data_IF_737778459452
#
_entry.id   IF_737778459452
#
_cell.length_a   1.000
_cell.length_b   1.000
_cell.length_c   1.000
_cell.angle_alpha   90.00
_cell.angle_beta   90.00
_cell.angle_gamma   90.00
#
_symmetry.space_group_name_H-M   'P 1'
#
loop_
_entity.id
_entity.type
_entity.pdbx_description
1 polymer ?
#
# COMPACT_ATOMS: atom_id res chain seq x y z
N UNK A 1 16.13 1.31 25.36
CA UNK A 1 16.45 2.25 25.46
C UNK A 1 17.64 2.76 25.06
N UNK A 2 18.44 3.37 24.03
CA UNK A 2 19.57 4.27 24.00
C UNK A 2 19.31 5.53 24.92
N UNK A 3 20.81 5.95 25.44
CA UNK A 3 21.03 6.54 25.87
C UNK A 3 21.48 8.23 24.94
N UNK A 4 21.28 9.03 25.22
CA UNK A 4 21.74 10.34 24.06
C UNK A 4 22.83 9.94 22.95
N UNK A 5 23.70 8.87 24.15
CA UNK A 5 25.05 8.83 23.43
C UNK A 5 25.56 7.40 22.06
N UNK A 6 23.55 7.33 22.09
CA UNK A 6 23.81 5.83 21.80
C UNK A 6 23.79 4.75 22.23
N UNK A 7 23.97 4.48 23.21
CA UNK A 7 24.86 3.24 23.88
C UNK A 7 23.08 2.90 24.20
N UNK A 8 23.02 1.38 24.14
CA UNK A 8 22.02 0.76 24.50
C UNK A 8 22.28 0.38 25.87
N UNK A 9 21.61 0.84 26.38
CA UNK A 9 20.95 0.46 27.86
C UNK A 9 20.12 -1.15 28.49
N UNK A 10 19.30 -1.06 27.44
CA UNK A 10 18.57 -2.20 28.00
C UNK A 10 17.54 -2.63 26.50
N UNK A 11 17.89 -3.61 26.12
CA UNK A 11 17.02 -4.26 24.97
C UNK A 11 15.95 -4.74 25.63
N UNK A 12 14.50 -4.08 25.57
CA UNK A 12 12.99 -4.63 25.78
C UNK A 12 12.64 -5.63 25.38
N UNK A 13 12.98 -5.82 23.85
CA UNK A 13 11.80 -6.76 22.99
C UNK A 13 12.81 -7.53 21.99
N UNK A 14 12.95 -9.17 21.85
CA UNK A 14 14.13 -9.46 20.98
C UNK A 14 12.88 -10.70 20.25
N UNK A 15 13.17 -10.83 18.66
CA UNK A 15 12.48 -11.61 18.05
C UNK A 15 12.33 -10.95 16.44
N UNK A 16 12.45 -12.17 15.37
CA UNK A 16 11.60 -11.77 14.28
C UNK A 16 10.75 -10.69 13.87
N UNK A 17 10.27 -9.84 14.74
CA UNK A 17 9.15 -9.30 14.89
C UNK A 17 9.65 -7.54 14.55
N UNK A 18 9.00 -6.31 14.34
CA UNK A 18 8.79 -5.15 14.82
C UNK A 18 7.90 -4.56 15.90
N UNK A 19 8.22 -3.45 16.68
CA UNK A 19 7.57 -2.48 17.16
C UNK A 19 7.35 -1.77 16.32
N UNK A 20 5.82 -1.31 16.65
CA UNK A 20 5.26 -0.25 15.59
C UNK A 20 4.82 0.73 16.53
N UNK A 21 5.09 0.99 17.61
CA UNK A 21 4.24 1.88 18.41
C UNK A 21 4.48 1.67 20.13
N UNK A 22 5.25 2.84 20.58
CA UNK A 22 5.09 2.67 22.46
C UNK A 22 3.73 3.18 22.65
N UNK A 23 2.85 2.62 23.09
CA UNK A 23 1.55 2.92 23.34
C UNK A 23 1.61 3.78 24.65
N UNK A 24 2.45 3.31 25.79
CA UNK A 24 2.18 3.82 27.05
C UNK A 24 3.56 3.54 28.10
N UNK A 25 4.61 4.31 28.93
CA UNK A 25 5.42 4.01 29.99
C UNK A 25 4.77 4.27 31.27
N UNK A 26 3.94 3.20 31.94
CA UNK A 26 3.91 3.32 33.17
C UNK A 26 5.10 3.01 34.20
N UNK A 27 5.90 4.44 34.30
CA UNK A 27 6.88 4.30 35.30
C UNK A 27 6.99 4.18 36.85
N UNK A 28 5.79 4.11 37.52
CA UNK A 28 5.36 3.44 38.49
C UNK A 28 5.50 2.33 38.94
N UNK A 29 4.89 1.85 37.52
CA UNK A 29 4.81 0.04 37.74
C UNK A 29 6.09 -0.86 36.99
N UNK A 30 6.73 0.33 36.64
CA UNK A 30 8.26 -0.02 35.78
C UNK A 30 8.01 -0.88 34.31
N UNK A 31 6.28 -0.67 33.77
CA UNK A 31 6.41 -1.36 32.51
C UNK A 31 6.28 -0.46 31.09
N UNK A 32 6.28 -0.86 30.09
CA UNK A 32 6.29 -0.61 28.80
C UNK A 32 5.30 -1.44 28.17
N UNK A 33 4.19 -0.74 27.31
CA UNK A 33 3.13 -1.18 26.74
C UNK A 33 3.06 -0.58 25.42
N UNK A 34 3.30 -1.73 24.35
CA UNK A 34 4.04 -1.21 22.88
C UNK A 34 2.84 -2.02 22.02
N UNK A 35 2.70 -1.84 20.52
CA UNK A 35 2.47 -2.53 19.67
C UNK A 35 3.08 -3.25 18.83
N UNK A 36 3.09 -4.70 18.70
CA UNK A 36 4.08 -5.71 17.48
C UNK A 36 3.42 -5.75 16.44
N UNK A 37 4.24 -5.65 15.17
CA UNK A 37 3.78 -6.53 13.91
C UNK A 37 3.85 -8.26 14.45
N UNK A 38 2.48 -8.57 14.95
CA UNK A 38 2.73 -9.99 15.57
C UNK A 38 1.55 -10.79 15.37
N UNK A 39 1.16 -12.20 15.14
CA UNK A 39 2.40 -13.08 15.07
C UNK A 39 2.70 -12.45 13.53
N UNK A 40 2.33 -12.13 12.25
CA UNK A 40 2.41 -12.18 10.94
C UNK A 40 3.01 -10.63 10.99
N UNK A 41 3.87 -10.15 9.60
CA UNK A 41 4.22 -9.06 9.57
C UNK A 41 2.46 -7.95 8.99
N UNK A 42 1.73 -8.33 8.82
CA UNK A 42 -0.02 -7.79 8.82
C UNK A 42 -0.46 -7.85 9.53
N UNK A 43 -0.20 -7.78 10.81
CA UNK A 43 -1.42 -8.03 12.18
C UNK A 43 -0.26 -7.28 13.14
N UNK A 44 -1.24 -6.51 14.23
CA UNK A 44 -1.15 -6.13 15.19
C UNK A 44 -1.34 -6.21 16.43
N UNK A 45 -0.74 -6.15 17.41
CA UNK A 45 -1.17 -6.85 18.72
C UNK A 45 -0.55 -5.88 19.81
N UNK A 46 -1.00 -5.19 20.95
CA UNK A 46 -0.95 -4.82 21.97
C UNK A 46 0.33 -5.93 23.13
N UNK A 47 1.66 -5.37 23.32
CA UNK A 47 2.25 -6.10 24.71
C UNK A 47 2.37 -5.48 25.70
N UNK A 48 2.76 -5.91 26.85
CA UNK A 48 3.74 -4.85 27.86
C UNK A 48 4.46 -5.88 28.21
N UNK A 49 5.54 -5.49 28.72
CA UNK A 49 6.91 -5.87 29.03
C UNK A 49 7.41 -5.04 30.26
N UNK A 50 8.28 -5.45 30.86
CA UNK A 50 8.93 -5.08 32.42
C UNK A 50 9.76 -3.69 32.23
N UNK A 51 10.56 -3.18 32.75
CA UNK A 51 11.39 -2.13 32.23
C UNK A 51 13.15 -2.96 31.74
N UNK A 52 13.18 -4.37 32.37
CA UNK A 52 14.27 -5.57 31.83
C UNK A 52 14.26 -6.08 30.72
N UNK A 53 13.07 -6.19 30.10
CA UNK A 53 12.54 -6.94 29.07
C UNK A 53 12.27 -8.40 28.76
N UNK A 54 12.06 -8.91 30.37
CA UNK A 54 12.36 -10.18 30.84
C UNK A 54 11.04 -10.78 31.19
N UNK A 55 9.88 -10.30 31.42
CA UNK A 55 8.63 -9.94 31.05
C UNK A 55 7.59 -10.02 30.85
N UNK A 56 7.53 -10.59 28.97
CA UNK A 56 6.57 -10.00 28.05
C UNK A 56 5.39 -10.53 28.33
N UNK A 57 4.47 -9.99 28.14
CA UNK A 57 2.97 -10.58 27.75
C UNK A 57 2.39 -9.87 26.63
N UNK A 58 1.80 -10.71 25.83
CA UNK A 58 0.39 -10.61 24.90
C UNK A 58 -0.67 -9.98 25.40
N UNK A 59 -1.54 -8.98 25.53
CA UNK A 59 -2.67 -8.16 25.94
C UNK A 59 -3.53 -8.43 25.46
N UNK A 60 -3.49 -8.06 23.67
CA UNK A 60 -4.78 -8.40 22.48
C UNK A 60 -4.36 -9.60 21.54
N UNK A 61 -5.02 -10.17 21.10
CA UNK A 61 -4.70 -11.84 20.82
C UNK A 61 -5.50 -11.86 19.31
N UNK A 62 -4.88 -12.86 18.50
CA UNK A 62 -5.15 -13.45 16.87
C UNK A 62 -4.60 -12.92 15.56
N UNK A 63 -4.90 -13.18 14.50
CA UNK A 63 -4.88 -12.43 13.08
C UNK A 63 -5.54 -11.20 12.88
N UNK A 64 -5.07 -9.93 13.73
CA UNK A 64 -5.74 -8.95 13.56
C UNK A 64 -5.17 -8.36 13.40
N UNK A 65 -5.40 -6.60 12.77
CA UNK A 65 -5.06 -5.56 13.70
C UNK A 65 -5.63 -5.04 14.50
N UNK A 66 -5.21 -4.52 15.81
CA UNK A 66 -5.60 -3.60 17.09
C UNK A 66 -5.05 -2.66 16.99
N UNK A 67 -5.23 -1.74 16.54
CA UNK A 67 -5.20 0.06 17.02
C UNK A 67 -5.91 0.10 18.34
N UNK A 68 -4.50 0.57 19.57
CA UNK A 68 -5.07 0.55 20.91
C UNK A 68 -4.61 2.31 21.28
N UNK A 69 -5.66 2.59 22.30
CA UNK A 69 -6.19 4.04 22.86
C UNK A 69 -5.70 3.85 24.44
N UNK A 70 -4.59 4.23 25.46
CA UNK A 70 -4.70 4.23 26.90
C UNK A 70 -5.88 5.32 27.09
N UNK A 71 -5.78 5.36 28.37
CA UNK A 71 -6.32 6.38 29.22
C UNK A 71 -5.14 7.01 29.94
N UNK A 72 -4.68 8.17 30.90
CA UNK A 72 -3.07 8.75 30.87
C UNK A 72 -2.78 7.80 32.37
N UNK A 73 -3.95 6.78 32.85
CA UNK A 73 -3.01 5.94 33.90
C UNK A 73 -2.52 4.93 33.80
N UNK A 74 -2.79 4.67 32.18
CA UNK A 74 -2.38 3.29 31.90
C UNK A 74 -2.85 1.54 32.39
N UNK A 75 -4.27 2.04 32.75
CA UNK A 75 -5.20 1.13 33.44
C UNK A 75 -6.16 0.74 32.60
N UNK A 76 -6.53 1.48 31.88
CA UNK A 76 -7.39 1.31 31.01
C UNK A 76 -7.25 1.37 29.30
N UNK A 77 -7.43 0.69 28.08
CA UNK A 77 -7.50 1.17 26.96
C UNK A 77 -8.41 0.72 26.03
N UNK A 78 -8.91 1.43 25.27
CA UNK A 78 -9.74 1.04 23.91
C UNK A 78 -9.03 0.22 23.05
N UNK A 79 -9.61 -0.62 22.82
CA UNK A 79 -8.90 -1.36 20.96
C UNK A 79 -10.23 -1.30 19.90
N UNK A 80 -9.61 -0.82 18.98
CA UNK A 80 -10.00 -0.82 17.95
C UNK A 80 -9.78 -2.07 16.66
N UNK A 81 -10.40 -2.92 16.95
CA UNK A 81 -10.00 -4.50 16.03
C UNK A 81 -10.81 -4.38 14.88
N UNK A 82 -9.58 -4.78 13.72
CA UNK A 82 -9.99 -5.03 12.55
C UNK A 82 -9.41 -6.06 11.75
N UNK A 83 -10.26 -6.95 10.54
CA UNK A 83 -9.00 -7.49 9.61
C UNK A 83 -9.74 -7.19 8.70
N UNK A 84 -8.90 -7.48 7.31
CA UNK A 84 -8.78 -7.34 5.84
C UNK A 84 -10.34 -6.89 5.30
N UNK A 85 -11.85 -8.09 5.95
CA UNK A 85 -12.82 -7.72 5.47
C UNK A 85 -13.56 -8.00 6.67
N UNK A 86 -13.40 -7.98 7.73
CA UNK A 86 -14.37 -7.00 8.68
C UNK A 86 -14.08 -6.06 9.38
N UNK A 87 -15.05 -5.04 9.24
CA UNK A 87 -15.06 -3.61 10.13
C UNK A 87 -14.60 -3.62 11.43
N UNK A 88 -14.13 -2.57 11.76
CA UNK A 88 -13.79 -2.45 13.05
C UNK A 88 -14.69 -3.01 14.59
N UNK A 89 -14.59 -3.24 15.69
CA UNK A 89 -15.12 -3.37 16.30
C UNK A 89 -14.45 -2.95 17.76
N UNK A 90 -15.01 -1.43 18.22
CA UNK A 90 -14.61 -1.29 19.13
C UNK A 90 -15.04 -1.92 20.89
N UNK A 91 -13.54 -2.10 21.48
CA UNK A 91 -14.28 -2.57 23.25
C UNK A 91 -13.17 -1.38 23.95
N UNK A 92 -13.67 -1.65 25.29
CA UNK A 92 -13.14 -0.67 26.17
C UNK A 92 -12.44 -2.18 27.39
N UNK A 93 -11.24 -2.24 27.77
CA UNK A 93 -10.35 -2.96 28.11
C UNK A 93 -9.58 -2.53 29.83
N UNK A 94 -9.82 -3.52 30.69
CA UNK A 94 -9.50 -2.93 31.64
C UNK A 94 -7.63 -4.38 32.03
N UNK A 95 -6.49 -3.62 32.23
CA UNK A 95 -5.36 -4.33 32.66
C UNK A 95 -5.40 -4.39 33.82
N UNK A 96 -5.38 -6.48 34.15
CA UNK A 96 -5.71 -6.91 35.46
C UNK A 96 -4.29 -7.01 35.79
N UNK A 97 -4.08 -7.34 36.82
CA UNK A 97 -2.70 -7.85 37.30
C UNK A 97 -3.34 -9.21 38.69
N UNK A 98 -2.97 -10.24 38.50
CA UNK A 98 -3.25 -11.36 39.58
C UNK A 98 -2.61 -11.26 40.57
N UNK A 99 -2.54 -12.05 41.24
CA UNK A 99 -1.84 -12.07 42.87
C UNK A 99 -0.50 -12.24 42.68
N UNK A 100 -0.33 -12.99 41.36
CA UNK A 100 1.01 -13.55 41.35
C UNK A 100 1.89 -11.95 40.26
N UNK A 101 1.49 -11.18 40.39
CA UNK A 101 1.51 -10.14 39.65
C UNK A 101 2.06 -10.27 37.88
N UNK A 102 0.94 -11.63 37.18
CA UNK A 102 0.61 -11.76 36.21
C UNK A 102 0.04 -10.56 35.33
N UNK A 103 0.25 -9.78 34.53
CA UNK A 103 -0.70 -8.87 33.77
C UNK A 103 -1.55 -9.48 32.51
N UNK A 104 -2.84 -9.06 32.63
CA UNK A 104 -3.59 -9.94 31.53
C UNK A 104 -4.32 -8.34 31.04
N UNK A 105 -5.23 -8.59 29.91
CA UNK A 105 -6.64 -8.07 29.82
C UNK A 105 -7.68 -7.96 29.62
N UNK A 106 -8.93 -7.40 29.70
CA UNK A 106 -10.24 -8.25 30.22
C UNK A 106 -10.79 -7.01 29.26
N UNK A 107 -11.59 -7.35 28.33
CA UNK A 107 -12.99 -7.24 28.09
C UNK A 107 -14.16 -6.15 29.62
N UNK A 108 -14.23 -4.58 29.37
CA UNK A 108 -15.51 -4.48 29.99
C UNK A 108 -16.39 -4.27 29.55
N UNK A 109 -16.50 -3.93 28.13
CA UNK A 109 -17.89 -3.18 27.44
C UNK A 109 -16.86 -3.42 26.47
N UNK A 110 -18.10 -3.69 25.29
CA UNK A 110 -18.29 -3.69 23.71
C UNK A 110 -18.70 -2.50 23.58
N UNK A 111 -18.37 -1.34 22.96
CA UNK A 111 -18.22 -0.80 22.47
C UNK A 111 -19.37 0.22 21.18
N UNK A 112 -18.69 -0.74 20.50
CA UNK A 112 -19.40 -0.37 18.79
C UNK A 112 -19.09 -1.56 17.87
N UNK A 113 -19.96 -2.60 17.58
CA UNK A 113 -19.89 -3.68 16.50
C UNK A 113 -20.03 -3.12 14.81
N UNK A 114 -20.37 -1.87 15.09
CA UNK A 114 -20.69 -1.42 13.28
C UNK A 114 -21.23 -2.06 12.50
N UNK A 115 -22.83 -2.57 13.37
CA UNK A 115 -23.60 -3.06 12.36
C UNK A 115 -24.46 -2.50 11.51
N UNK A 116 -24.59 -0.86 11.05
CA UNK A 116 -24.95 -0.25 9.77
C UNK A 116 -23.45 -0.57 8.51
N UNK A 117 -22.62 -0.45 9.03
CA UNK A 117 -21.80 -0.94 7.93
C UNK A 117 -21.70 -2.22 7.96
N UNK A 118 -21.76 -3.25 8.84
CA UNK A 118 -21.77 -4.53 8.62
C UNK A 118 -22.98 -4.70 7.17
N UNK A 119 -24.16 -4.24 7.66
CA UNK A 119 -25.19 -4.56 6.38
C UNK A 119 -25.06 -3.63 5.16
N UNK A 120 -24.45 -2.34 5.50
CA UNK A 120 -23.63 -2.13 3.90
C UNK A 120 -22.62 -3.11 2.87
N UNK A 121 -21.96 -3.45 3.83
CA UNK A 121 -20.90 -4.43 3.21
C UNK A 121 -22.02 -5.67 2.32
N UNK A 122 -22.76 -5.85 2.88
CA UNK A 122 -23.53 -7.30 2.62
C UNK A 122 -24.31 -6.76 1.50
N UNK A 123 -25.14 -5.54 1.53
CA UNK A 123 -26.13 -4.70 0.98
C UNK A 123 -25.39 -4.41 -0.58
N UNK A 124 -24.29 -4.21 -0.33
CA UNK A 124 -23.34 -3.92 -1.97
C UNK A 124 -22.47 -5.10 -2.50
N UNK A 125 -22.55 -5.67 -2.10
CA UNK A 125 -21.91 -7.46 -2.28
C UNK A 125 -20.57 -7.34 -2.18
N UNK A 126 -19.85 -6.38 -1.10
CA UNK A 126 -18.40 -6.31 -1.01
C UNK A 126 -17.64 -7.61 -1.22
N UNK A 127 -16.78 -7.39 -1.60
CA UNK A 127 -15.95 -8.86 -1.89
C UNK A 127 -14.84 -9.13 -1.09
N UNK A 128 -14.47 -10.53 -0.71
CA UNK A 128 -13.51 -10.97 0.68
C UNK A 128 -12.17 -11.04 -0.49
N UNK A 129 -11.18 -10.24 0.17
CA UNK A 129 -9.58 -10.13 -0.01
C UNK A 129 -9.07 -11.69 0.66
N UNK A 130 -8.22 -12.05 0.22
CA UNK A 130 -7.30 -13.26 0.43
C UNK A 130 -5.61 -12.77 0.88
N UNK A 131 -5.24 -13.30 1.74
CA UNK A 131 -3.83 -13.54 1.41
C UNK A 131 -3.36 -13.99 0.90
N UNK A 132 -1.91 -13.69 -0.13
CA UNK A 132 -1.47 -14.34 -0.89
C UNK A 132 0.40 -14.31 -0.77
N UNK A 133 1.07 -15.29 -0.76
CA UNK A 133 2.20 -15.41 -0.54
C UNK A 133 2.86 -15.73 -2.05
N UNK A 134 3.58 -15.01 -2.14
CA UNK A 134 4.63 -14.56 -3.81
C UNK A 134 5.73 -15.01 -3.93
N UNK A 135 6.85 -16.05 -4.02
CA UNK A 135 7.76 -16.00 -4.40
C UNK A 135 8.46 -14.82 -5.64
N UNK A 136 9.50 -14.83 -4.92
CA UNK A 136 10.19 -13.67 -6.35
C UNK A 136 11.81 -14.53 -6.80
N UNK A 137 12.27 -14.34 -7.77
CA UNK A 137 13.39 -14.17 -8.26
C UNK A 137 14.66 -14.22 -7.21
N UNK A 138 14.57 -13.53 -6.44
CA UNK A 138 15.78 -13.43 -5.14
C UNK A 138 15.60 -14.62 -4.05
N UNK A 139 14.74 -15.18 -4.28
CA UNK A 139 14.68 -16.33 -2.66
C UNK A 139 13.48 -15.99 -1.56
N UNK A 140 13.09 -14.22 -1.57
CA UNK A 140 12.59 -14.02 -0.93
C UNK A 140 11.05 -14.42 -1.30
N UNK A 141 9.89 -14.65 0.07
CA UNK A 141 8.63 -14.65 -0.05
C UNK A 141 7.63 -13.32 -0.14
N UNK A 142 7.28 -12.98 -0.83
CA UNK A 142 6.40 -11.72 -0.23
C UNK A 142 5.04 -11.82 -0.04
N UNK A 143 4.75 -10.83 0.66
CA UNK A 143 3.47 -10.67 1.07
C UNK A 143 2.30 -10.04 0.18
N UNK A 144 0.96 -10.66 -0.02
CA UNK A 144 0.30 -10.12 -1.25
C UNK A 144 -1.31 -10.58 -0.27
N UNK A 145 -2.68 -9.32 -1.25
CA UNK A 145 -3.57 -9.78 -0.88
C UNK A 145 -4.22 -9.64 -2.89
N UNK A 146 -4.98 -10.75 -2.49
CA UNK A 146 -5.81 -10.42 -3.80
C UNK A 146 -7.49 -10.77 -3.36
N UNK A 147 -7.93 -9.70 -4.22
CA UNK A 147 -9.80 -9.32 -4.17
C UNK A 147 -9.58 -9.86 -5.60
N UNK A 148 -10.80 -10.63 -5.71
CA UNK A 148 -11.75 -11.01 -6.93
C UNK A 148 -12.77 -10.77 -6.56
N UNK A 149 -13.74 -10.79 -7.85
CA UNK A 149 -15.04 -10.39 -7.98
C UNK A 149 -15.82 -11.08 -6.79
N UNK A 150 -16.62 -11.06 -6.55
CA UNK A 150 -17.83 -11.36 -5.55
C UNK A 150 -18.40 -12.47 -5.95
N UNK A 151 -18.95 -12.90 -7.41
CA UNK A 151 -19.27 -13.66 -8.37
C UNK A 151 -17.97 -14.49 -9.19
N UNK A 152 -17.09 -14.59 -8.31
CA UNK A 152 -15.87 -15.11 -9.23
C UNK A 152 -15.95 -16.66 -9.76
N UNK A 153 -15.48 -16.80 -10.84
CA UNK A 153 -15.72 -18.10 -11.56
C UNK A 153 -14.49 -18.50 -11.71
N UNK A 154 -13.84 -19.41 -11.65
CA UNK A 154 -12.97 -20.29 -11.84
C UNK A 154 -12.15 -20.82 -13.48
N UNK A 155 -13.82 -20.85 -14.26
CA UNK A 155 -13.35 -20.98 -15.75
C UNK A 155 -13.32 -20.01 -16.46
N UNK A 156 -13.69 -18.93 -16.23
CA UNK A 156 -13.32 -17.77 -16.80
C UNK A 156 -11.74 -17.07 -16.73
N UNK A 157 -11.10 -16.18 -17.21
CA UNK A 157 -10.56 -15.16 -17.47
C UNK A 157 -10.25 -13.67 -17.61
N UNK A 158 -9.91 -13.23 -16.01
CA UNK A 158 -10.15 -12.29 -15.44
C UNK A 158 -8.67 -11.04 -15.71
N UNK A 159 -8.76 -9.62 -16.30
CA UNK A 159 -7.94 -9.06 -15.96
C UNK A 159 -7.46 -8.40 -14.46
N UNK A 160 -6.38 -8.40 -14.38
CA UNK A 160 -5.50 -8.17 -13.06
C UNK A 160 -4.82 -7.05 -12.99
N UNK A 161 -4.79 -6.03 -12.16
CA UNK A 161 -4.67 -4.30 -12.00
C UNK A 161 -4.03 -4.42 -10.25
N UNK A 162 -2.80 -4.45 -10.59
CA UNK A 162 -1.41 -4.21 -9.36
C UNK A 162 -1.66 -3.27 -8.90
N UNK A 163 -1.99 -2.88 -7.51
CA UNK A 163 -2.19 -1.79 -6.50
C UNK A 163 -1.26 -1.57 -5.23
N UNK A 164 -0.24 -1.17 -6.24
CA UNK A 164 1.40 -0.86 -4.97
C UNK A 164 1.57 0.72 -4.70
N UNK A 165 1.80 0.68 -3.48
CA UNK A 165 3.04 2.03 -3.07
C UNK A 165 4.53 1.69 -3.54
N UNK A 166 4.90 0.44 -2.22
CA UNK A 166 6.54 -0.09 -2.56
C UNK A 166 7.40 0.65 -2.05
N UNK A 167 7.44 2.34 -1.88
CA UNK A 167 8.15 2.70 -0.65
C UNK A 167 9.12 1.86 0.11
N UNK A 168 10.00 2.35 0.14
CA UNK A 168 11.10 2.00 1.75
C UNK A 168 9.84 2.23 2.94
N UNK A 169 9.45 1.38 3.74
CA UNK A 169 9.59 1.28 5.22
C UNK A 169 7.53 1.42 4.76
N UNK A 170 7.39 1.17 3.95
CA UNK A 170 5.73 1.28 3.48
C UNK A 170 5.25 -0.25 3.51
N UNK A 171 3.75 0.12 3.77
CA UNK A 171 3.17 -1.66 3.79
C UNK A 171 1.69 -1.21 3.59
N UNK A 172 1.34 -1.91 2.43
CA UNK A 172 0.14 -1.89 1.64
C UNK A 172 -0.35 -3.45 2.66
N UNK A 173 0.19 -4.29 2.67
CA UNK A 173 -0.52 -5.69 2.56
C UNK A 173 -0.99 -5.61 4.49
N UNK A 174 -1.68 -5.19 5.10
CA UNK A 174 -2.20 -5.58 6.42
C UNK A 174 -3.48 -6.09 6.61
N UNK A 175 -3.92 -6.32 7.71
CA UNK A 175 -4.92 -6.94 8.06
C UNK A 175 -5.51 -6.23 8.85
N UNK A 176 -6.39 -5.08 8.29
CA UNK A 176 -6.94 -4.30 8.60
C UNK A 176 -8.37 -3.96 7.54
N UNK A 177 -9.38 -3.20 8.17
CA UNK A 177 -10.78 -2.82 7.53
C UNK A 177 -10.07 -1.29 6.30
N UNK A 178 -10.58 -1.65 4.95
CA UNK A 178 -9.54 -0.97 4.42
C UNK A 178 -8.41 -0.44 3.95
N UNK A 179 -7.58 -2.11 4.04
CA UNK A 179 -6.19 -2.37 2.95
C UNK A 179 -6.77 -2.10 1.51
N UNK A 180 -7.80 -2.99 1.49
CA UNK A 180 -8.48 -2.80 0.28
C UNK A 180 -9.44 -1.48 0.14
N UNK A 181 -9.26 -0.79 -0.44
CA UNK A 181 -10.19 0.63 -0.49
C UNK A 181 -11.23 0.15 -1.07
N UNK A 182 -12.61 0.86 -1.56
CA UNK A 182 -13.84 0.92 -1.80
C UNK A 182 -13.97 0.90 -3.44
N UNK A 183 -13.03 1.58 -4.00
CA UNK A 183 -12.52 1.88 -5.64
C UNK A 183 -12.13 0.28 -5.81
N UNK A 184 -11.45 -0.42 -4.86
CA UNK A 184 -10.98 -1.69 -5.72
C UNK A 184 -11.88 -2.64 -5.67
N UNK A 185 -12.74 -2.50 -4.43
CA UNK A 185 -13.83 -3.43 -4.61
C UNK A 185 -14.66 -3.01 -5.89
N UNK A 186 -14.61 -2.20 -6.03
CA UNK A 186 -15.90 -1.51 -7.14
C UNK A 186 -15.52 -1.84 -8.85
N UNK A 187 -13.83 -1.57 -8.68
CA UNK A 187 -13.01 -2.85 -9.96
C UNK A 187 -13.19 -4.00 -10.29
N UNK A 188 -13.56 -4.85 -8.68
CA UNK A 188 -13.66 -6.18 -8.62
C UNK A 188 -15.21 -5.96 -9.33
N UNK A 189 -16.27 -5.59 -8.72
CA UNK A 189 -17.19 -6.09 -8.98
C UNK A 189 -17.70 -5.44 -10.71
N UNK A 190 -16.71 -4.84 -11.27
CA UNK A 190 -16.23 -4.86 -13.13
C UNK A 190 -15.96 -5.87 -13.44
N UNK A 191 -15.37 -6.86 -12.51
CA UNK A 191 -14.94 -7.81 -13.50
C UNK A 191 -13.17 -8.26 -13.51
N UNK A 192 -12.53 -7.04 -12.38
CA UNK A 192 -11.22 -7.39 -12.50
C UNK A 192 -10.49 -7.79 -11.33
N UNK A 193 -9.66 -8.90 -11.26
CA UNK A 193 -8.84 -9.41 -10.07
C UNK A 193 -8.13 -8.01 -9.57
N UNK A 194 -7.97 -7.78 -8.20
CA UNK A 194 -7.42 -6.86 -7.73
C UNK A 194 -6.02 -7.28 -7.09
N UNK A 195 -4.93 -6.92 -7.43
CA UNK A 195 -3.81 -7.48 -6.36
C UNK A 195 -3.41 -5.98 -6.05
N UNK A 196 -2.42 -6.39 -4.33
CA UNK A 196 -1.10 -5.55 -4.04
C UNK A 196 -0.32 -6.50 -3.32
N UNK A 197 1.27 -5.95 -3.25
CA UNK A 197 2.25 -7.27 -3.94
C UNK A 197 3.24 -6.19 -2.56
N UNK A 198 3.44 -6.32 -1.11
CA UNK A 198 4.27 -5.47 -0.40
C UNK A 198 6.19 -6.49 -0.90
N UNK A 199 6.57 -5.34 -1.80
CA UNK A 199 7.93 -6.26 -2.28
C UNK A 199 9.07 -5.91 -1.43
N UNK A 200 10.00 -5.66 -1.82
CA UNK A 200 11.26 -5.67 -1.28
C UNK A 200 11.23 -3.86 -1.26
N UNK A 201 11.88 -3.73 0.05
CA UNK A 201 12.02 -2.87 0.89
C UNK A 201 11.16 -2.32 2.04
N UNK A 202 9.58 -2.93 1.85
CA UNK A 202 8.79 -2.50 2.79
C UNK A 202 8.78 -3.00 3.93
N UNK A 203 8.11 -2.53 5.34
CA UNK A 203 7.91 -2.59 6.80
C UNK A 203 7.73 -3.88 7.16
N UNK A 204 7.65 -3.82 8.61
CA UNK A 204 7.26 -4.95 9.10
C UNK A 204 7.89 -5.74 8.82
N UNK A 205 9.34 -6.06 8.24
CA UNK A 205 10.00 -7.71 7.76
C UNK A 205 11.14 -7.45 8.45
N UNK A 206 11.68 -6.57 9.54
CA UNK A 206 12.58 -6.81 9.78
C UNK A 206 14.23 -5.38 9.00
N UNK A 207 15.15 -5.38 9.13
CA UNK A 207 15.84 -3.81 8.99
C UNK A 207 16.46 -4.44 7.36
N UNK A 208 17.34 -5.90 7.69
CA UNK A 208 17.59 -6.48 6.13
C UNK A 208 16.69 -6.38 4.84
N UNK A 209 15.31 -6.45 4.99
CA UNK A 209 14.17 -6.39 3.85
C UNK A 209 14.00 -4.80 3.68
N UNK A 210 14.50 -4.67 4.70
CA UNK A 210 13.41 -3.07 4.66
C UNK A 210 14.83 -1.99 4.05
N UNK A 211 16.13 -2.62 3.74
CA UNK A 211 17.49 -1.35 3.48
C UNK A 211 17.85 -2.20 2.34
N UNK A 212 17.26 -3.25 1.38
CA UNK A 212 17.54 -4.25 0.86
C UNK A 212 17.85 -2.66 -0.97
N UNK A 213 16.91 -2.17 -0.66
CA UNK A 213 16.83 -1.25 -1.73
C UNK A 213 17.93 0.49 -1.39
N UNK A 214 18.30 0.01 -0.48
CA UNK A 214 19.38 1.61 -0.51
C UNK A 214 20.16 1.36 -1.38
N UNK A 215 20.54 2.92 -1.98
CA UNK A 215 21.65 2.92 -3.04
C UNK A 215 20.46 3.01 -4.56
N UNK A 216 19.30 2.53 -4.73
CA UNK A 216 18.86 1.60 -5.78
C UNK A 216 17.34 1.60 -5.67
N UNK A 217 16.88 2.41 -5.70
CA UNK A 217 15.49 2.76 -5.05
C UNK A 217 15.06 2.74 -6.37
N UNK A 218 13.84 1.30 -7.01
CA UNK A 218 13.26 1.24 -7.80
C UNK A 218 13.48 0.17 -8.36
N UNK A 219 14.74 -0.67 -8.14
CA UNK A 219 15.30 -1.68 -8.27
C UNK A 219 14.93 -2.93 -8.68
N UNK A 220 14.87 -3.39 -6.86
CA UNK A 220 14.61 -4.93 -6.16
C UNK A 220 13.02 -4.61 -6.36
N UNK A 221 12.33 -3.62 -6.06
CA UNK A 221 10.72 -3.09 -5.84
C UNK A 221 9.95 -3.51 -7.34
N UNK A 222 10.55 -3.10 -8.80
CA UNK A 222 10.17 -3.83 -9.59
C UNK A 222 10.24 -4.97 -9.96
N UNK A 223 11.82 -5.59 -10.01
CA UNK A 223 11.72 -6.80 -10.16
C UNK A 223 10.82 -7.35 -9.43
N UNK A 224 10.29 -7.63 -8.11
CA UNK A 224 9.78 -8.00 -7.45
C UNK A 224 7.82 -8.02 -8.20
N UNK A 225 8.01 -6.76 -8.36
CA UNK A 225 6.32 -6.79 -8.82
C UNK A 225 6.07 -7.27 -10.47
N UNK A 226 7.48 -7.13 -11.02
CA UNK A 226 7.66 -7.97 -12.29
C UNK A 226 7.14 -9.78 -11.88
N UNK A 227 7.88 -9.84 -11.40
CA UNK A 227 8.32 -11.64 -10.34
C UNK A 227 6.73 -11.88 -10.04
N UNK A 228 5.89 -10.79 -9.00
CA UNK A 228 4.37 -11.25 -8.95
C UNK A 228 3.47 -11.05 -10.39
N UNK A 229 3.79 -10.42 -11.15
CA UNK A 229 2.80 -10.36 -11.83
C UNK A 229 3.11 -12.09 -13.38
N UNK A 230 4.66 -12.09 -13.28
CA UNK A 230 4.76 -13.78 -14.16
C UNK A 230 3.84 -14.83 -12.90
N UNK A 231 4.07 -14.56 -11.99
CA UNK A 231 3.40 -15.77 -10.70
C UNK A 231 1.85 -15.90 -10.94
N UNK A 232 1.08 -14.98 -10.47
CA UNK A 232 0.08 -14.44 -10.64
C UNK A 232 -0.58 -14.76 -12.63
N UNK A 233 -0.28 -14.08 -13.38
CA UNK A 233 -0.12 -14.12 -14.66
C UNK A 233 -0.18 -15.88 -15.12
N UNK A 234 0.35 -16.60 -14.40
CA UNK A 234 0.07 -18.13 -14.74
C UNK A 234 -0.64 -19.13 -13.76
N UNK A 235 -1.84 -17.89 -12.97
CA UNK A 235 -3.04 -18.79 -12.73
C UNK A 235 -3.98 -18.96 -13.64
N UNK A 236 -4.92 -20.05 -13.48
CA UNK A 236 -5.81 -20.58 -14.54
C UNK A 236 -6.83 -20.05 -14.71
N UNK A 237 -6.97 -18.54 -14.12
CA UNK A 237 -8.18 -17.54 -13.93
C UNK A 237 -8.05 -16.55 -14.53
N UNK A 238 -6.57 -16.06 -14.54
CA UNK A 238 -5.96 -14.86 -14.90
C UNK A 238 -5.62 -14.37 -16.74
N UNK A 239 -6.06 -13.34 -16.96
CA UNK A 239 -5.69 -12.70 -18.22
C UNK A 239 -4.13 -12.21 -18.30
N UNK A 240 -3.34 -13.28 -18.66
CA UNK A 240 -1.98 -12.46 -18.66
C UNK A 240 -1.91 -11.15 -19.65
N UNK A 241 -2.67 -11.01 -20.83
CA UNK A 241 -2.50 -10.27 -21.70
C UNK A 241 -2.95 -8.92 -20.89
N UNK A 242 -3.70 -8.94 -20.04
CA UNK A 242 -4.05 -8.06 -19.20
C UNK A 242 -4.41 -7.98 -18.21
N UNK A 243 -2.44 -7.51 -17.49
CA UNK A 243 -2.19 -7.15 -16.39
C UNK A 243 -1.73 -5.97 -16.30
N UNK A 244 -2.00 -4.84 -15.69
CA UNK A 244 -1.46 -3.80 -14.94
C UNK A 244 -1.35 -3.43 -14.23
N UNK A 245 -0.85 -2.19 -14.23
CA UNK A 245 0.00 -1.25 -12.61
C UNK A 245 -0.70 -0.33 -12.19
N UNK A 246 -1.05 0.24 -11.12
CA UNK A 246 -1.56 1.74 -10.76
C UNK A 246 -1.21 2.15 -9.51
N UNK A 247 -1.00 3.30 -8.84
CA UNK A 247 -0.22 3.97 -7.99
C UNK A 247 -0.02 4.99 -7.55
N UNK A 248 0.29 5.89 -6.97
CA UNK A 248 -0.09 7.50 -6.71
C UNK A 248 1.31 7.67 -5.43
N UNK A 249 2.54 8.60 -6.21
CA UNK A 249 3.46 8.89 -5.77
C UNK A 249 4.56 7.96 -6.27
N UNK A 250 5.24 7.81 -4.81
CA UNK A 250 6.61 6.15 -4.83
C UNK A 250 5.18 5.38 -5.92
N UNK A 251 4.00 5.19 -5.67
CA UNK A 251 3.38 3.87 -6.52
C UNK A 251 3.32 4.38 -8.05
N UNK A 252 3.28 6.10 -7.90
CA UNK A 252 3.09 6.03 -9.64
C UNK A 252 4.52 5.83 -10.43
N UNK A 253 5.91 6.10 -9.74
CA UNK A 253 7.20 5.85 -9.97
C UNK A 253 6.63 4.36 -10.46
N UNK A 254 6.16 3.42 -9.44
CA UNK A 254 6.64 1.85 -9.99
C UNK A 254 5.58 2.02 -11.11
N UNK A 255 4.31 2.35 -11.25
CA UNK A 255 3.94 1.70 -12.37
C UNK A 255 4.65 2.66 -13.41
N UNK A 256 4.98 3.36 -13.96
CA UNK A 256 5.89 3.97 -14.47
C UNK A 256 7.00 3.41 -15.15
N UNK A 257 7.93 2.50 -13.58
CA UNK A 257 8.88 1.61 -14.17
C UNK A 257 8.02 -0.01 -14.69
N UNK A 258 6.57 -0.29 -13.86
CA UNK A 258 5.92 -1.05 -14.60
C UNK A 258 5.77 -1.21 -15.68
N UNK A 259 5.52 0.03 -16.63
CA UNK A 259 5.28 -0.13 -18.34
C UNK A 259 6.36 0.26 -18.81
N UNK A 260 7.78 0.67 -18.20
CA UNK A 260 8.89 0.86 -18.45
C UNK A 260 9.83 -0.67 -18.89
N UNK A 261 9.90 -0.78 -17.77
CA UNK A 261 11.09 -1.73 -17.23
C UNK A 261 10.28 -3.39 -17.25
N UNK A 262 8.71 -3.35 -17.01
CA UNK A 262 8.07 -4.18 -16.64
C UNK A 262 7.25 -4.72 -18.33
N UNK A 263 7.58 -4.22 -19.19
CA UNK A 263 6.58 -3.61 -20.72
C UNK A 263 6.35 -4.86 -21.37
N UNK A 264 6.77 -6.11 -20.64
CA UNK A 264 6.95 -7.51 -21.32
C UNK A 264 5.45 -8.98 -20.34
N UNK A 265 5.19 -7.79 -19.06
CA UNK A 265 4.44 -8.39 -18.50
C UNK A 265 2.82 -7.26 -18.05
N UNK A 266 3.72 -6.25 -18.03
CA UNK A 266 2.26 -5.29 -17.88
C UNK A 266 1.94 -4.58 -19.44
N UNK A 267 0.56 -4.71 -19.23
CA UNK A 267 0.37 -4.27 -20.75
C UNK A 267 -0.45 -2.41 -20.38
N UNK A 268 -0.43 -2.30 -19.28
CA UNK A 268 -1.20 -0.90 -18.89
C UNK A 268 -0.68 -0.16 -17.54
N UNK A 269 -0.56 0.78 -17.75
CA UNK A 269 -0.39 1.72 -16.05
C UNK A 269 -1.04 3.04 -16.16
N UNK A 270 -1.38 3.39 -14.68
CA UNK A 270 -1.71 4.71 -14.14
C UNK A 270 -1.04 5.08 -13.26
N UNK A 271 0.03 6.23 -13.71
CA UNK A 271 0.81 7.14 -12.87
C UNK A 271 0.12 8.05 -12.01
N UNK A 272 -0.11 8.55 -10.68
CA UNK A 272 -0.68 9.70 -10.33
C UNK A 272 0.43 10.15 -9.41
N UNK A 273 0.42 11.54 -9.31
CA UNK A 273 1.91 12.31 -9.10
C UNK A 273 3.39 11.55 -9.42
N UNK A 274 3.61 10.99 -10.37
CA UNK A 274 4.85 9.97 -9.96
C UNK A 274 6.24 10.65 -9.89
N UNK A 275 7.37 10.58 -9.04
CA UNK A 275 8.28 10.62 -9.35
C UNK A 275 8.97 9.97 -10.88
N UNK A 276 9.35 11.03 -11.80
CA UNK A 276 10.13 10.43 -12.50
C UNK A 276 11.86 10.40 -12.40
N UNK A 277 12.11 10.94 -11.79
CA UNK A 277 13.89 11.14 -11.87
C UNK A 277 13.89 11.69 -10.39
N UNK A 278 14.72 10.89 -9.44
CA UNK A 278 14.85 11.45 -8.15
C UNK A 278 15.94 12.42 -7.94
N UNK A 279 15.96 13.00 -9.00
CA UNK A 279 16.99 14.62 -9.42
C UNK A 279 15.97 15.73 -9.19
N UNK A 280 14.69 15.35 -9.46
CA UNK A 280 13.66 16.18 -9.08
C UNK A 280 12.69 15.90 -7.77
N UNK A 281 13.25 15.44 -6.92
CA UNK A 281 12.75 15.39 -5.51
C UNK A 281 13.47 15.82 -4.13
N UNK A 282 13.02 16.29 -3.14
CA UNK A 282 13.82 16.77 -2.42
C UNK A 282 14.69 15.94 -2.00
N UNK A 283 16.00 16.95 -0.92
CA UNK A 283 17.17 16.31 -0.69
C UNK A 283 17.34 15.22 0.70
N UNK A 284 16.32 15.84 1.37
CA UNK A 284 15.91 15.03 2.36
C UNK A 284 15.68 13.61 2.46
N UNK A 285 14.14 13.21 1.74
CA UNK A 285 14.51 12.01 1.59
C UNK A 285 15.05 11.17 0.27
N UNK A 286 15.43 11.94 -0.80
CA UNK A 286 16.26 10.98 -1.49
C UNK A 286 17.47 10.74 -1.38
N UNK A 287 18.57 11.62 -0.46
CA UNK A 287 19.88 11.30 -0.21
C UNK A 287 20.11 10.37 1.24
N UNK A 288 18.61 10.41 2.25
CA UNK A 288 18.49 9.52 3.11
C UNK A 288 18.84 7.92 2.15
N UNK A 289 18.11 7.60 1.17
CA UNK A 289 18.02 6.69 0.48
C UNK A 289 18.84 6.19 -0.47
N UNK A 290 19.41 6.89 -1.03
CA UNK A 290 20.56 6.95 -2.47
C UNK A 290 21.57 8.07 -2.45
N UNK A 291 22.20 8.21 -1.19
CA UNK A 291 23.16 9.69 -0.68
C UNK A 291 23.43 10.60 -1.86
N UNK A 292 24.08 11.24 -1.90
CA UNK A 292 24.30 12.52 -3.20
C UNK A 292 24.37 11.73 -4.51
N UNK A 293 24.11 12.76 -5.19
CA UNK A 293 24.61 12.49 -7.00
C UNK A 293 25.41 12.32 -7.20
N UNK A 294 26.35 12.68 -6.54
CA UNK A 294 28.06 12.32 -6.97
C UNK A 294 28.48 11.50 -6.29
N UNK A 295 27.89 11.11 -5.04
CA UNK A 295 28.02 9.53 -4.53
C UNK A 295 27.82 8.39 -5.19
N UNK A 296 26.12 8.53 -6.10
CA UNK A 296 25.63 7.57 -6.31
C UNK A 296 24.70 7.83 -8.03
N UNK A 297 25.69 8.20 -8.62
CA UNK A 297 25.13 8.42 -9.95
C UNK A 297 24.28 7.50 -10.27
N UNK A 298 24.60 6.43 -11.10
CA UNK A 298 23.70 5.36 -11.27
C UNK A 298 22.31 4.92 -10.71
N UNK A 299 22.66 5.29 -9.51
CA UNK A 299 21.11 4.94 -8.55
C UNK A 299 20.44 5.60 -9.07
N UNK A 300 20.44 6.95 -9.24
CA UNK A 300 19.74 8.11 -10.23
C UNK A 300 18.93 7.42 -11.02
N UNK A 301 20.08 7.10 -12.08
CA UNK A 301 19.59 6.80 -13.35
C UNK A 301 19.08 5.56 -13.74
N UNK A 302 19.70 4.82 -13.63
CA UNK A 302 19.49 3.21 -13.77
C UNK A 302 17.90 2.68 -13.43
N UNK A 303 17.35 3.56 -12.62
CA UNK A 303 15.93 3.26 -12.45
C UNK A 303 14.65 4.26 -12.34
N UNK A 304 15.43 5.62 -13.31
CA UNK A 304 14.64 6.90 -13.53
C UNK A 304 13.34 6.25 -14.86
N UNK A 305 12.57 6.29 -14.81
CA UNK A 305 11.06 6.18 -15.58
C UNK A 305 11.94 6.82 -17.34
N UNK A 306 11.95 8.04 -16.74
CA UNK A 306 12.91 8.96 -17.69
C UNK A 306 13.25 8.51 -18.68
N UNK A 307 13.94 7.57 -18.36
CA UNK A 307 15.64 6.94 -19.01
C UNK A 307 15.32 5.76 -20.05
N UNK A 308 13.70 5.07 -20.10
CA UNK A 308 12.98 4.26 -20.69
C UNK A 308 11.88 4.16 -21.25
N UNK A 309 11.44 5.46 -21.55
CA UNK A 309 10.09 5.46 -22.58
C UNK A 309 9.91 4.70 -23.66
N UNK A 310 11.63 5.07 -24.55
CA UNK A 310 11.46 4.10 -25.55
C UNK A 310 10.90 2.66 -25.62
N UNK A 311 10.98 1.83 -24.32
CA UNK A 311 10.59 0.72 -23.99
C UNK A 311 9.10 0.18 -23.67
N UNK A 312 8.42 1.68 -23.93
CA UNK A 312 6.95 1.20 -23.65
C UNK A 312 6.02 0.45 -24.54
N UNK A 313 5.17 -0.42 -24.45
CA UNK A 313 4.58 -1.27 -25.48
C UNK A 313 3.51 -1.03 -25.01
N UNK A 314 2.84 -0.87 -23.85
CA UNK A 314 1.38 -0.84 -23.27
C UNK A 314 0.43 0.55 -22.97
N UNK A 315 -0.18 0.61 -22.70
CA UNK A 315 -0.97 1.38 -22.85
C UNK A 315 -0.56 2.72 -21.37
N UNK A 316 -0.43 3.73 -21.48
CA UNK A 316 0.03 4.64 -20.10
C UNK A 316 -0.66 5.78 -20.01
N UNK A 317 -1.03 6.27 -18.90
CA UNK A 317 -1.97 7.26 -18.05
C UNK A 317 -1.30 8.08 -17.03
N UNK A 318 -0.97 9.48 -17.48
CA UNK A 318 -0.24 10.08 -16.33
C UNK A 318 -1.50 10.78 -15.79
N UNK A 319 -1.50 11.11 -14.35
CA UNK A 319 -2.02 12.34 -13.84
C UNK A 319 -1.31 13.03 -12.69
N UNK A 320 -1.52 14.44 -13.00
CA UNK A 320 -0.51 15.06 -11.74
C UNK A 320 -1.72 16.39 -11.27
N UNK A 321 -1.29 16.80 -10.26
CA UNK A 321 -1.70 18.51 -9.79
C UNK A 321 -0.53 19.40 -10.44
N UNK A 322 -1.23 19.84 -11.46
CA UNK A 322 -0.71 21.36 -11.55
C UNK A 322 0.00 21.81 -10.38
N UNK A 323 0.24 21.73 -8.96
CA UNK A 323 0.38 23.03 -7.87
C UNK A 323 0.98 21.74 -6.79
N UNK A 324 1.37 20.60 -7.00
CA UNK A 324 1.97 19.69 -6.26
C UNK A 324 2.87 20.01 -5.60
N UNK A 325 3.08 20.36 -4.76
CA UNK A 325 4.00 21.06 -3.40
C UNK A 325 4.94 19.66 -2.99
N UNK A 326 4.78 18.48 -3.23
CA UNK A 326 5.54 17.45 -3.17
C UNK A 326 6.56 17.09 -4.21
N UNK A 327 6.01 16.08 -5.31
CA UNK A 327 6.26 15.51 -6.45
C UNK A 327 6.32 16.57 -7.29
N UNK A 328 7.40 17.58 -7.46
CA UNK A 328 6.94 18.69 -8.46
C UNK A 328 6.39 18.99 -10.18
N UNK A 329 5.54 18.77 -10.70
CA UNK A 329 4.71 18.92 -11.60
C UNK A 329 5.77 18.88 -13.05
N UNK A 330 7.32 18.85 -12.65
CA UNK A 330 8.35 18.68 -13.38
C UNK A 330 8.34 17.56 -13.78
N UNK A 331 8.35 16.74 -12.90
CA UNK A 331 7.97 14.75 -12.98
C UNK A 331 7.42 14.67 -14.45
N UNK A 332 6.05 14.95 -14.16
CA UNK A 332 5.05 14.87 -15.36
C UNK A 332 5.77 15.27 -17.05
N UNK A 333 6.07 16.72 -16.55
CA UNK A 333 6.42 17.33 -17.73
C UNK A 333 7.38 16.60 -18.75
N UNK A 334 8.18 16.26 -17.74
CA UNK A 334 9.79 15.76 -18.26
C UNK A 334 9.47 14.62 -18.96
N UNK A 335 8.35 13.84 -18.34
CA UNK A 335 8.18 12.11 -18.87
C UNK A 335 7.29 12.45 -19.83
N UNK A 336 6.47 13.40 -20.19
CA UNK A 336 5.82 13.58 -21.40
C UNK A 336 6.61 13.75 -22.67
N UNK A 337 7.62 15.15 -22.02
CA UNK A 337 8.75 15.13 -23.14
C UNK A 337 9.52 14.05 -23.85
N UNK A 338 9.87 13.36 -23.03
CA UNK A 338 10.51 12.29 -23.33
C UNK A 338 9.67 10.81 -23.80
N UNK A 339 8.62 11.16 -23.32
CA UNK A 339 7.47 10.08 -24.45
C UNK A 339 7.26 10.30 -25.89
N UNK A 340 7.01 11.92 -25.97
CA UNK A 340 6.97 12.58 -27.48
C UNK A 340 8.50 12.62 -28.28
N UNK A 341 9.73 12.68 -27.66
CA UNK A 341 10.78 12.72 -28.08
C UNK A 341 11.18 10.68 -28.35
N UNK A 342 10.32 9.87 -27.62
CA UNK A 342 10.77 8.34 -28.54
C UNK A 342 9.42 8.20 -29.25
N UNK A 343 8.54 9.45 -29.59
CA UNK A 343 7.20 8.63 -30.07
C UNK A 343 6.72 7.65 -29.73
N UNK A 344 6.02 7.75 -28.11
CA UNK A 344 5.46 6.87 -27.42
C UNK A 344 4.20 7.49 -27.32
N UNK A 345 3.19 6.62 -27.85
CA UNK A 345 1.21 7.39 -27.57
C UNK A 345 1.06 7.61 -25.67
N UNK A 346 0.43 8.40 -25.09
CA UNK A 346 0.30 7.76 -24.25
C UNK A 346 -0.70 9.11 -23.74
N UNK A 347 -1.79 8.87 -22.79
CA UNK A 347 -2.73 10.47 -21.89
C UNK A 347 -2.24 11.02 -20.78
N UNK A 348 -2.80 11.89 -20.70
CA UNK A 348 -2.55 12.55 -19.72
C UNK A 348 -3.78 13.23 -18.85
N UNK A 349 -3.72 13.71 -17.65
CA UNK A 349 -5.01 14.35 -16.73
C UNK A 349 -4.30 15.40 -16.19
N UNK A 350 -4.66 16.41 -16.32
CA UNK A 350 -4.21 17.46 -15.37
C UNK A 350 -4.39 18.03 -14.95
N UNK A 351 -4.79 18.37 -13.28
CA UNK A 351 -5.90 19.05 -12.47
C UNK A 351 -4.92 20.54 -11.74
N UNK A 352 -5.86 21.58 -12.54
CA UNK A 352 -5.27 22.87 -12.26
C UNK A 352 -5.31 23.13 -10.89
N UNK A 353 -4.14 23.98 -10.21
CA UNK A 353 -4.31 23.96 -8.87
C UNK A 353 -4.55 22.79 -7.93
N UNK A 354 -4.43 21.79 -8.19
CA UNK A 354 -4.51 20.61 -6.62
C UNK A 354 -2.79 20.46 -6.79
N UNK A 355 -2.54 20.25 -5.64
CA UNK A 355 -1.62 20.12 -5.02
C UNK A 355 -0.96 18.13 -4.89
N UNK A 356 -0.79 17.68 -3.93
CA UNK A 356 -0.24 16.39 -3.98
C UNK A 356 -1.55 15.23 -3.43
N UNK A 357 -2.07 16.13 -2.94
CA UNK A 357 -3.65 15.21 -2.57
C UNK A 357 -4.51 15.61 -3.55
N UNK A 358 -4.49 15.04 -5.10
CA UNK A 358 -5.65 15.50 -6.17
C UNK A 358 -6.78 15.47 -5.32
N UNK A 359 -7.55 16.47 -4.25
CA UNK A 359 -8.87 15.75 -4.04
C UNK A 359 -9.75 17.58 -4.14
N UNK A 360 -11.31 17.83 -3.84
CA UNK A 360 -12.02 18.88 -4.15
C UNK A 360 -13.46 17.75 -4.33
N UNK A 361 -14.45 17.87 -3.20
CA UNK A 361 -15.45 17.92 -3.39
C UNK A 361 -16.27 19.08 -3.79
N UNK A 362 -16.02 20.16 -3.99
CA UNK A 362 -17.09 21.53 -4.09
C UNK A 362 -16.75 21.45 -5.66
N UNK A 363 -15.58 20.98 -6.66
CA UNK A 363 -15.39 21.33 -7.59
C UNK A 363 -15.38 20.04 -8.77
N UNK A 364 -15.95 19.17 -7.57
CA UNK A 364 -15.85 17.48 -8.56
C UNK A 364 -14.94 17.32 -8.94
N UNK A 365 -13.33 17.75 -8.14
CA UNK A 365 -11.76 17.20 -8.55
C UNK A 365 -11.92 15.84 -8.04
N UNK A 366 -12.13 15.16 -7.19
CA UNK A 366 -12.36 13.85 -6.42
C UNK A 366 -13.20 12.77 -7.30
N UNK A 367 -14.60 13.18 -7.86
CA UNK A 367 -15.46 12.02 -8.61
C UNK A 367 -14.83 12.33 -10.52
N UNK A 368 -13.92 13.40 -10.86
CA UNK A 368 -13.40 13.20 -11.90
C UNK A 368 -12.25 12.15 -12.04
N UNK A 369 -11.41 12.50 -10.53
CA UNK A 369 -9.75 11.79 -10.95
C UNK A 369 -10.48 10.38 -11.02
N UNK A 370 -11.40 10.01 -9.81
CA UNK A 370 -11.78 8.44 -9.68
C UNK A 370 -12.76 7.90 -11.33
N UNK A 371 -13.65 8.88 -11.72
CA UNK A 371 -14.06 8.32 -12.89
C UNK A 371 -13.20 8.15 -14.11
N UNK A 372 -12.36 9.36 -13.96
CA UNK A 372 -11.00 9.23 -15.41
C UNK A 372 -10.07 7.78 -15.28
N UNK A 373 -9.74 7.31 -13.82
CA UNK A 373 -8.82 6.41 -14.08
C UNK A 373 -9.75 5.51 -14.17
N UNK A 374 -11.08 5.04 -13.39
CA UNK A 374 -12.11 3.84 -13.78
C UNK A 374 -12.46 3.67 -14.99
N UNK A 375 -12.53 5.01 -15.85
CA UNK A 375 -13.05 4.40 -17.54
C UNK A 375 -11.75 4.34 -18.01
N UNK A 376 -10.74 4.67 -17.97
CA UNK A 376 -9.60 4.13 -18.41
C UNK A 376 -9.11 2.67 -18.76
N UNK A 377 -9.22 2.15 -17.33
CA UNK A 377 -8.65 1.31 -16.96
C UNK A 377 -10.01 0.12 -17.91
N UNK A 378 -10.97 0.83 -17.53
CA UNK A 378 -11.92 -0.19 -18.44
C UNK A 378 -12.12 -0.36 -19.95
N UNK A 379 -11.53 0.83 -20.35
CA UNK A 379 -11.55 1.06 -21.99
C UNK A 379 -10.14 -0.14 -22.23
N UNK A 380 -8.90 0.48 -21.02
CA UNK A 380 -7.63 0.00 -22.24
C UNK A 380 -6.94 -1.74 -21.63
N UNK A 381 -7.83 -2.01 -20.79
CA UNK A 381 -7.51 -3.54 -19.77
C UNK A 381 -9.04 -4.36 -19.94
N UNK A 382 -9.71 -4.04 -20.25
CA UNK A 382 -11.04 -4.70 -20.18
C UNK A 382 -11.39 -6.26 -21.23
N UNK A 383 -11.55 -7.20 -21.08
CA UNK A 383 -12.50 -7.80 -21.38
C UNK A 383 -13.71 -8.52 -21.78
N UNK A 384 -14.00 -9.58 -21.87
CA UNK A 384 -15.52 -10.20 -22.37
C UNK A 384 -16.02 -10.30 -21.02
N UNK A 385 -15.08 -10.15 -19.58
CA UNK A 385 -15.97 -10.77 -18.44
C UNK A 385 -15.91 -9.43 -17.28
N UNK A 386 -15.50 -7.96 -18.34
CA UNK A 386 -15.21 -6.80 -17.75
C UNK A 386 -16.87 -6.36 -17.88
N UNK A 387 -17.36 -5.18 -16.92
CA UNK A 387 -18.00 -4.05 -17.37
C UNK A 387 -17.48 -3.13 -18.60
N UNK A 388 -18.27 -2.61 -19.51
CA UNK A 388 -17.47 -1.89 -20.46
C UNK A 388 -17.64 -0.42 -19.27
N UNK A 389 -16.95 0.86 -20.00
CA UNK A 389 -17.33 2.51 -19.34
C UNK A 389 -18.65 2.15 -19.47
N UNK A 390 -19.08 3.87 -17.97
CA UNK A 390 -19.97 3.91 -18.45
C UNK A 390 -19.86 5.00 -19.72
N UNK A 391 -20.95 4.86 -20.97
CA UNK A 391 -20.91 5.78 -21.73
C UNK A 391 -21.20 7.15 -20.94
N UNK A 392 -20.53 8.38 -21.20
CA UNK A 392 -20.76 9.74 -20.69
C UNK A 392 -22.32 9.66 -21.79
N UNK A 393 -23.27 9.91 -21.24
CA UNK A 393 -24.69 10.69 -21.62
C UNK A 393 -24.33 11.19 -22.44
N UNK A 394 -25.00 10.71 -23.88
CA UNK A 394 -24.64 11.68 -25.03
C UNK A 394 -24.75 13.34 -24.83
N UNK A 395 -23.66 13.80 -24.39
CA UNK A 395 -24.22 15.30 -24.73
C UNK A 395 -24.78 15.12 -26.01
N UNK A 396 -26.16 16.16 -25.89
CA UNK A 396 -26.71 16.51 -27.09
C UNK A 396 -25.78 17.11 -28.35
N UNK A 397 -25.53 17.12 -29.28
CA UNK A 397 -25.11 17.78 -29.91
C UNK A 397 -25.62 18.90 -30.11
N UNK A 398 -25.20 19.92 -29.81
CA UNK A 398 -25.50 21.40 -29.63
C UNK A 398 -24.37 22.43 -30.41
N UNK A 399 -24.50 22.55 -31.62
CA UNK A 399 -23.72 23.80 -32.14
C UNK A 399 -21.67 22.81 -32.47
#
# INVERSE_FOLDING_TARGET
MNSLDGKIQTQISKGNYEVTEINGVDEVNKRVFYTMAFPRPMDRNLFVTDFSGKKTTQLTQGEAWNRVVFNDSLTRFYTYKSDINTPQVVTLNNIVVNKKKEISAAVVKTLNENPKLKGKIVEYGIGKAEFIRVPNSKGDTLNGWMLKPANFDASKKYPVLFCNYGGPGSQQVGNRFGAVSMWHQMLAQKGFIVVSVDNTGTGFRGEEFKKKTYLQLGKFEIEDQIDAAKYIGNMPFVDKSNIGHWGWSYGGFMSSLAITKGNEVFSAAVAVAPVTSWRFYDNIYTERYMRTPQENASGYDDNSPLNFTDKIKGKYLIVHGTADDNVHFQNATQMISALVKSNIDFESAYYPNKNHGISGQMDNTTLHLWSKMTNWILENMGNENTQKPNQPAKQIKGF
#
